data_IF_056687936836
#
_entry.id   IF_056687936836
#
_cell.length_a   1.000
_cell.length_b   1.000
_cell.length_c   1.000
_cell.angle_alpha   90.00
_cell.angle_beta   90.00
_cell.angle_gamma   90.00
#
_symmetry.space_group_name_H-M   'P 1'
#
loop_
_entity.id
_entity.type
_entity.pdbx_description
1 polymer ?
#
# COMPACT_ATOMS: atom_id res chain seq x y z
N UNK A 1 -14.17 -16.34 -12.71
CA UNK A 1 -15.44 -15.07 -12.87
C UNK A 1 -16.57 -15.49 -12.25
N UNK A 2 -17.02 -14.45 -11.90
CA UNK A 2 -18.62 -14.34 -11.59
C UNK A 2 -19.45 -15.06 -12.85
N UNK A 3 -20.60 -15.69 -11.66
CA UNK A 3 -21.52 -16.51 -12.95
C UNK A 3 -22.11 -15.17 -13.56
N UNK A 4 -22.71 -15.68 -14.97
CA UNK A 4 -23.07 -14.78 -16.09
C UNK A 4 -21.90 -13.81 -16.68
N UNK A 5 -20.98 -13.59 -16.28
CA UNK A 5 -19.69 -13.08 -16.80
C UNK A 5 -19.85 -13.51 -18.33
N UNK A 6 -20.12 -12.30 -19.11
CA UNK A 6 -20.23 -12.55 -20.92
C UNK A 6 -18.83 -11.94 -21.49
N UNK A 7 -18.11 -11.26 -20.87
CA UNK A 7 -16.71 -10.36 -20.88
C UNK A 7 -15.57 -11.51 -20.62
N UNK A 8 -14.92 -11.39 -21.59
CA UNK A 8 -13.31 -11.89 -21.75
C UNK A 8 -12.58 -11.44 -20.51
N UNK A 9 -11.97 -11.91 -19.46
CA UNK A 9 -11.73 -11.27 -18.34
C UNK A 9 -10.33 -12.12 -18.84
N UNK A 10 -9.29 -11.11 -18.46
CA UNK A 10 -7.53 -11.60 -18.49
C UNK A 10 -7.13 -11.44 -17.22
N UNK A 11 -5.90 -11.80 -16.64
CA UNK A 11 -5.04 -11.39 -15.45
C UNK A 11 -3.96 -11.06 -16.11
N UNK A 12 -3.77 -9.91 -15.44
CA UNK A 12 -2.26 -9.42 -15.81
C UNK A 12 -1.71 -9.20 -14.51
N UNK A 13 -0.30 -8.98 -15.10
CA UNK A 13 0.66 -8.73 -13.90
C UNK A 13 1.71 -7.47 -14.22
N UNK A 14 1.33 -6.17 -13.58
CA UNK A 14 2.54 -5.49 -13.49
C UNK A 14 3.53 -5.22 -13.00
N UNK A 15 4.51 -5.43 -13.48
CA UNK A 15 6.23 -4.58 -12.82
C UNK A 15 5.99 -3.51 -12.03
N UNK A 16 6.96 -3.66 -10.75
CA UNK A 16 7.14 -2.41 -10.04
C UNK A 16 7.65 -1.15 -11.21
N UNK A 17 8.49 -1.21 -12.00
CA UNK A 17 8.93 0.10 -13.05
C UNK A 17 8.09 0.06 -13.52
N UNK A 18 7.08 -0.52 -13.90
CA UNK A 18 5.64 0.15 -14.88
C UNK A 18 5.04 0.29 -13.47
N UNK A 19 4.84 -0.14 -12.89
CA UNK A 19 4.03 0.86 -11.40
C UNK A 19 4.75 2.26 -11.28
N UNK A 20 5.68 2.27 -10.80
CA UNK A 20 7.06 3.62 -10.82
C UNK A 20 6.14 4.72 -12.24
N UNK A 21 6.42 4.10 -13.67
CA UNK A 21 6.03 4.91 -14.88
C UNK A 21 4.96 5.09 -14.33
N UNK A 22 3.78 4.41 -14.51
CA UNK A 22 2.09 5.03 -14.16
C UNK A 22 1.99 6.16 -13.25
N UNK A 23 2.38 6.05 -12.25
CA UNK A 23 2.33 7.46 -11.12
C UNK A 23 3.62 7.49 -10.75
N UNK A 24 3.91 8.54 -11.42
CA UNK A 24 5.40 8.60 -11.17
C UNK A 24 5.29 10.21 -9.62
N UNK A 25 4.17 10.56 -9.12
CA UNK A 25 3.98 11.23 -8.34
C UNK A 25 3.69 10.34 -7.06
N UNK A 26 3.60 9.32 -7.06
CA UNK A 26 3.22 8.30 -5.99
C UNK A 26 4.21 7.36 -5.78
N UNK A 27 4.65 7.36 -4.96
CA UNK A 27 6.60 6.54 -4.55
C UNK A 27 6.01 5.44 -3.47
N UNK A 28 4.64 5.53 -3.32
CA UNK A 28 4.16 4.11 -1.88
C UNK A 28 4.17 3.06 -2.63
N UNK A 29 5.22 2.33 -3.01
CA UNK A 29 5.49 0.97 -3.57
C UNK A 29 5.77 0.06 -2.32
N UNK A 30 6.24 0.20 -0.93
CA UNK A 30 6.71 -0.59 -0.33
C UNK A 30 5.86 -2.13 -0.03
N UNK A 31 4.46 -1.69 -0.19
CA UNK A 31 3.74 -3.14 -0.49
C UNK A 31 4.02 -4.54 -0.80
N UNK A 32 4.66 -3.91 -2.29
CA UNK A 32 5.23 -4.44 -3.49
C UNK A 32 6.46 -4.80 -3.44
N UNK A 33 7.32 -3.97 -2.83
CA UNK A 33 9.15 -3.90 -3.10
C UNK A 33 9.20 -4.47 -1.16
N UNK A 34 8.48 -4.55 -0.42
CA UNK A 34 8.90 -4.94 0.52
C UNK A 34 10.23 -3.80 1.45
N UNK A 35 10.29 -2.84 0.43
CA UNK A 35 11.93 -1.89 0.49
C UNK A 35 10.91 -0.85 2.32
N UNK A 36 10.54 -1.59 2.71
CA UNK A 36 10.30 -1.01 4.70
C UNK A 36 11.50 -1.14 5.47
N UNK A 37 11.68 0.26 6.76
CA UNK A 37 10.59 1.19 6.25
C UNK A 37 11.17 2.45 5.54
N UNK A 38 9.68 3.06 4.96
CA UNK A 38 10.17 4.55 4.58
C UNK A 38 10.13 5.20 4.89
N UNK A 39 10.79 6.65 4.28
CA UNK A 39 10.78 7.97 5.11
C UNK A 39 9.69 8.60 5.26
N UNK A 40 9.30 8.58 6.88
CA UNK A 40 7.91 8.68 7.04
C UNK A 40 7.04 7.68 8.15
N UNK A 41 7.11 6.29 7.31
CA UNK A 41 6.89 5.26 7.76
C UNK A 41 7.11 4.68 8.82
N UNK A 42 8.06 5.31 9.70
CA UNK A 42 8.72 4.75 10.80
C UNK A 42 7.76 5.64 11.99
N UNK A 43 7.67 6.60 11.62
CA UNK A 43 6.70 7.86 12.63
C UNK A 43 5.57 7.50 12.92
N UNK A 44 4.92 6.83 11.40
CA UNK A 44 3.26 6.40 11.68
C UNK A 44 3.23 5.10 12.46
N UNK A 45 4.02 4.12 12.21
CA UNK A 45 4.24 3.26 13.15
C UNK A 45 4.65 3.51 14.38
N UNK A 46 5.37 4.59 14.77
CA UNK A 46 5.96 4.46 16.50
C UNK A 46 4.41 5.48 16.82
N UNK A 47 3.75 6.18 16.32
CA UNK A 47 2.41 6.89 16.46
C UNK A 47 1.40 5.55 16.62
N UNK A 48 1.06 5.14 15.93
CA UNK A 48 -0.08 3.63 16.08
C UNK A 48 0.82 3.02 17.38
N UNK A 49 1.86 2.53 17.45
CA UNK A 49 2.31 1.87 18.53
C UNK A 49 2.32 2.44 20.12
N UNK A 50 2.31 3.74 19.74
CA UNK A 50 2.15 4.68 21.06
C UNK A 50 0.41 4.91 21.52
N UNK A 51 -0.60 5.14 19.90
CA UNK A 51 -2.06 5.06 20.29
C UNK A 51 -2.51 3.98 20.95
N UNK A 52 -1.66 2.23 20.28
CA UNK A 52 -2.33 1.78 21.34
C UNK A 52 -2.01 1.03 22.22
N UNK A 53 -0.88 1.62 23.59
CA UNK A 53 -0.34 1.67 24.37
C UNK A 53 -1.36 2.34 25.41
N UNK A 54 -1.49 3.94 24.79
CA UNK A 54 -2.18 4.57 25.43
C UNK A 54 -3.55 4.57 25.71
N UNK A 55 -4.15 3.46 24.53
CA UNK A 55 -5.45 3.23 24.43
C UNK A 55 -6.27 4.49 23.69
N UNK A 56 -5.73 5.33 22.94
CA UNK A 56 -5.94 6.15 22.23
C UNK A 56 -6.81 5.78 20.50
N UNK A 57 -7.94 5.89 20.03
CA UNK A 57 -8.36 5.33 19.16
C UNK A 57 -8.59 6.88 18.05
N UNK A 58 -7.09 7.38 18.09
CA UNK A 58 -6.64 7.81 17.09
C UNK A 58 -5.97 7.39 16.09
N UNK A 59 -5.83 8.18 14.53
CA UNK A 59 -5.45 7.77 12.96
C UNK A 59 -4.26 8.06 13.55
N UNK A 60 -3.19 7.47 13.09
CA UNK A 60 -1.46 7.62 13.16
C UNK A 60 -0.74 8.17 12.28
N UNK A 61 -1.72 9.15 11.31
CA UNK A 61 -1.35 9.79 10.22
C UNK A 61 -2.23 10.90 10.44
#
# INVERSE_FOLDING_TARGET
>A
TPKNTNAKVEIIYQSIANLHASCPNHQGDWYFTGNYPTPGGMKVLNNAFMNYIEGKNERAY
#
